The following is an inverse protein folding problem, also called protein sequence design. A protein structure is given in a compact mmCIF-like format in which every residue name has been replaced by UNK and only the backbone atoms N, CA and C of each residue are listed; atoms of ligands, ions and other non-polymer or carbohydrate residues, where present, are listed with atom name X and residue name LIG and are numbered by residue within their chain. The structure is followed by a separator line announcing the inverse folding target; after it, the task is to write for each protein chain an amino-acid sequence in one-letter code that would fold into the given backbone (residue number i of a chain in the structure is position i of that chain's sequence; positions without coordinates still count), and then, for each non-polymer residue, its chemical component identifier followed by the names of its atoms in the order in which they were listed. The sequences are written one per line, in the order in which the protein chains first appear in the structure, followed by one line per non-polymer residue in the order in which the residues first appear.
data_IF_475343781456
#
_entry.id   IF_475343781456
#
_cell.length_a   1.000
_cell.length_b   1.000
_cell.length_c   1.000
_cell.angle_alpha   90.00
_cell.angle_beta   90.00
_cell.angle_gamma   90.00
#
_symmetry.space_group_name_H-M   'P 1'
#
loop_
_entity.id
_entity.type
_entity.pdbx_description
1 polymer ?
#
# COMPACT_ATOMS: atom_id res chain seq x y z
N UNK A 1 16.80 -13.56 -1.62
CA UNK A 1 15.51 -12.26 -1.14
C UNK A 1 15.53 -12.61 -0.39
N UNK A 2 15.41 -12.02 1.46
CA UNK A 2 14.84 -11.89 2.25
C UNK A 2 13.17 -11.20 1.87
N UNK A 3 12.18 -11.27 1.67
CA UNK A 3 10.69 -9.79 1.79
C UNK A 3 10.05 -9.33 2.76
N UNK A 4 10.55 -9.77 4.19
CA UNK A 4 10.25 -9.48 5.60
C UNK A 4 11.41 -9.90 6.44
N UNK A 5 11.39 -8.40 7.40
CA UNK A 5 12.35 -8.21 8.49
C UNK A 5 11.78 -9.01 9.74
N UNK A 6 10.62 -9.92 9.86
CA UNK A 6 9.81 -10.33 10.83
C UNK A 6 9.80 -11.85 10.34
N UNK A 7 9.47 -12.88 11.45
CA UNK A 7 8.75 -14.00 11.08
C UNK A 7 7.45 -13.93 11.67
N UNK A 8 6.35 -14.88 10.03
CA UNK A 8 5.22 -14.74 10.35
C UNK A 8 4.20 -15.09 11.44
N UNK A 9 3.49 -14.56 12.23
CA UNK A 9 2.91 -14.97 12.96
C UNK A 9 2.07 -16.55 12.96
N UNK A 10 1.70 -17.50 13.84
CA UNK A 10 1.30 -18.80 13.37
C UNK A 10 -0.14 -18.89 12.58
N UNK A 11 -0.81 -17.89 13.20
CA UNK A 11 -2.13 -17.00 12.63
C UNK A 11 -2.12 -16.72 11.34
N UNK A 12 -1.46 -16.40 10.87
CA UNK A 12 -1.12 -15.78 9.71
C UNK A 12 0.07 -16.02 8.97
N UNK A 13 0.17 -18.16 8.92
CA UNK A 13 1.50 -18.22 8.26
C UNK A 13 0.77 -18.30 6.64
N UNK A 14 -0.28 -18.52 6.19
CA UNK A 14 -0.82 -19.05 4.68
C UNK A 14 -0.25 -17.59 3.96
N UNK A 15 0.09 -17.73 2.84
CA UNK A 15 0.35 -16.36 1.94
C UNK A 15 -0.32 -15.72 1.39
N UNK A 16 -0.51 -14.55 1.09
CA UNK A 16 -1.81 -13.88 0.29
C UNK A 16 -1.19 -12.68 -0.33
N UNK A 17 -1.50 -12.92 -1.45
CA UNK A 17 -1.35 -11.65 -2.86
C UNK A 17 -2.82 -10.66 -2.68
N UNK A 18 -2.48 -9.83 -1.88
CA UNK A 18 -3.09 -8.33 -2.17
C UNK A 18 -2.98 -7.28 -2.94
N UNK A 19 -4.01 -7.65 -4.21
CA UNK A 19 -4.12 -7.19 -5.63
C UNK A 19 -4.89 -5.45 -5.09
N UNK A 20 -4.09 -4.28 -5.33
CA UNK A 20 -5.05 -2.99 -5.40
C UNK A 20 -3.91 -1.90 -6.50
N UNK A 21 -5.19 -1.29 -6.81
CA UNK A 21 -4.78 -0.28 -8.17
C UNK A 21 -4.18 0.93 -7.53
N UNK A 22 -4.14 1.00 -6.06
CA UNK A 22 -3.78 2.59 -5.27
C UNK A 22 -2.98 1.80 -3.89
N UNK A 23 -2.14 2.30 -3.63
CA UNK A 23 -1.45 2.18 -2.17
C UNK A 23 -1.14 3.66 -1.44
N UNK A 24 -1.43 3.90 -0.28
CA UNK A 24 -1.39 5.03 0.03
C UNK A 24 -0.28 4.86 1.62
N UNK A 25 0.89 4.12 0.64
CA UNK A 25 1.91 3.97 1.66
C UNK A 25 2.98 5.41 2.24
N UNK A 26 3.12 6.30 1.48
CA UNK A 26 3.94 7.37 1.60
C UNK A 26 3.23 8.90 0.73
N UNK A 27 3.44 9.49 0.78
CA UNK A 27 3.04 10.92 0.47
C UNK A 27 4.09 11.14 -0.72
N UNK A 28 4.80 10.66 -0.60
CA UNK A 28 5.93 11.09 -2.12
C UNK A 28 5.71 10.00 -3.22
N UNK A 29 4.66 9.22 -3.11
CA UNK A 29 4.51 7.87 -4.02
C UNK A 29 3.10 8.43 -4.03
N UNK A 30 3.29 8.93 -5.56
CA UNK A 30 1.29 9.61 -5.99
C UNK A 30 1.16 8.06 -6.90
N UNK A 31 1.21 6.96 -6.04
CA UNK A 31 0.12 5.83 -5.97
C UNK A 31 -1.28 5.75 -5.89
N UNK A 32 -1.84 6.90 -5.22
CA UNK A 32 -3.18 6.74 -4.95
C UNK A 32 -3.72 8.24 -5.33
N UNK A 33 -4.85 8.32 -4.80
CA UNK A 33 -5.96 9.09 -5.58
C UNK A 33 -7.02 9.17 -4.35
N UNK A 34 -7.53 8.47 -3.31
CA UNK A 34 -7.79 8.14 -2.52
C UNK A 34 -8.41 7.58 -1.42
N UNK A 35 -9.79 7.27 -1.34
CA UNK A 35 -9.95 6.36 0.06
C UNK A 35 -9.70 4.96 -0.38
N UNK A 36 -9.33 4.12 -1.48
CA UNK A 36 -9.03 3.03 -1.98
C UNK A 36 -7.53 2.93 -1.48
N UNK A 37 -6.58 3.67 -1.81
CA UNK A 37 -5.24 4.09 -1.61
C UNK A 37 -5.22 3.92 0.15
N UNK A 38 -6.35 4.89 0.69
CA UNK A 38 -5.60 4.85 1.81
C UNK A 38 -6.19 3.67 2.52
N UNK A 39 -7.16 2.96 2.36
CA UNK A 39 -7.50 1.54 3.03
C UNK A 39 -6.54 0.49 2.69
N UNK A 40 -5.99 0.59 1.47
CA UNK A 40 -4.85 -0.39 0.98
C UNK A 40 -3.71 -0.32 1.68
N UNK A 41 -3.26 0.96 2.13
CA UNK A 41 -1.89 1.66 2.89
C UNK A 41 -2.32 1.08 3.94
N UNK A 42 -3.44 1.12 4.71
CA UNK A 42 -3.52 1.33 6.29
C UNK A 42 -3.50 -0.25 6.51
N UNK A 43 -4.17 -1.24 5.66
CA UNK A 43 -4.46 -2.85 5.87
C UNK A 43 -2.56 -3.15 5.66
N UNK A 44 -1.98 -2.79 4.61
CA UNK A 44 -0.78 -2.85 4.96
C UNK A 44 -0.05 -2.84 6.30
N UNK A 45 0.16 -1.44 6.62
CA UNK A 45 0.31 -1.28 7.70
C UNK A 45 0.15 -2.53 8.65
N UNK A 46 -1.30 -2.67 9.14
CA UNK A 46 -1.46 -3.28 9.87
C UNK A 46 -1.19 -5.12 10.09
N UNK A 47 -1.12 -5.40 8.49
CA UNK A 47 -0.24 -6.17 8.20
C UNK A 47 1.05 -6.77 8.72
N UNK A 48 2.00 -5.62 8.74
CA UNK A 48 2.90 -5.72 9.35
C UNK A 48 2.81 -5.76 10.66
N UNK A 49 2.12 -4.54 11.44
CA UNK A 49 1.78 -4.59 12.80
C UNK A 49 1.92 -6.09 13.50
N UNK A 50 0.89 -6.82 12.37
CA UNK A 50 0.52 -8.19 13.37
C UNK A 50 1.46 -9.62 12.76
N UNK A 51 2.40 -8.95 11.69
CA UNK A 51 3.17 -9.96 11.19
C UNK A 51 3.10 -10.61 9.95
N UNK A 52 2.13 -10.46 9.13
CA UNK A 52 1.02 -11.45 8.41
C UNK A 52 1.86 -11.70 7.53
N UNK A 53 1.87 -12.59 6.77
CA UNK A 53 2.28 -13.04 5.40
C UNK A 53 1.24 -12.36 4.15
N UNK A 54 1.77 -11.42 4.05
CA UNK A 54 1.13 -10.48 3.15
C UNK A 54 2.40 -9.76 1.99
N UNK A 55 1.97 -10.00 0.50
CA UNK A 55 2.76 -8.98 -0.28
C UNK A 55 1.78 -8.19 -1.04
N UNK A 56 1.82 -6.86 -0.92
CA UNK A 56 1.12 -6.21 -1.76
C UNK A 56 1.53 -6.11 -3.11
N UNK A 57 0.43 -5.98 -4.31
CA UNK A 57 0.83 -6.34 -5.78
C UNK A 57 0.00 -4.91 -6.37
N UNK A 58 0.83 -3.66 -6.82
CA UNK A 58 0.23 -2.98 -7.79
C UNK A 58 1.11 -2.13 -8.38
N UNK A 59 0.14 -0.78 -9.43
CA UNK A 59 1.23 -0.23 -10.42
C UNK A 59 1.74 0.74 -10.03
N UNK A 60 3.25 0.96 -10.39
CA UNK A 60 3.59 2.24 -10.08
C UNK A 60 3.44 2.81 -11.14
N UNK A 61 2.73 4.31 -11.00
CA UNK A 61 1.81 5.00 -11.89
C UNK A 61 3.13 6.43 -12.28
N UNK A 62 3.05 6.77 -13.28
CA UNK A 62 4.25 6.90 -13.71
C UNK A 62 4.17 9.23 -13.51
N UNK A 63 3.06 9.29 -13.77
CA UNK A 63 2.57 10.82 -13.41
C UNK A 63 1.58 11.05 -12.23
N UNK A 64 1.37 9.84 -11.94
CA UNK A 64 0.18 9.86 -10.22
C UNK A 64 -1.27 10.51 -11.09
N UNK A 65 -2.09 10.88 -10.13
CA UNK A 65 -3.45 11.27 -10.59
C UNK A 65 -3.39 12.48 -10.63
N UNK A 66 -2.84 13.89 -10.34
CA UNK A 66 -3.28 15.38 -10.59
C UNK A 66 -2.38 16.20 -9.63
N UNK A 67 -1.57 17.08 -9.94
CA UNK A 67 -1.14 18.09 -8.78
C UNK A 67 -2.55 19.35 -8.83
N UNK A 68 -3.00 19.45 -8.01
CA UNK A 68 -4.25 20.92 -7.62
C UNK A 68 -3.39 22.02 -7.39
N UNK A 69 -3.78 22.91 -8.70
CA UNK A 69 -3.77 24.21 -8.07
C UNK A 69 -4.96 25.04 -8.45
N UNK A 70 -5.01 26.23 -7.21
CA UNK A 70 -6.05 26.99 -7.75
C UNK A 70 -5.33 28.31 -8.08
N UNK A 71 -6.30 28.59 -8.97
CA UNK A 71 -6.07 29.85 -9.51
C UNK A 71 -6.96 30.69 -8.93
N UNK A 72 -6.45 31.80 -8.80
CA UNK A 72 -7.03 32.83 -8.02
C UNK A 72 -7.15 33.95 -8.93
N UNK A 73 -8.61 33.95 -9.43
CA UNK A 73 -9.58 34.80 -9.77
C UNK A 73 -10.07 35.93 -8.89
#
# INVERSE_FOLDING_TARGET
MILHDYDFDEKYRKPVAYFSMEFAIHQALKIYSGGLGFLAGSHMRSAYDLRQNVMGVGILWSYGYYDQGRHED
#
